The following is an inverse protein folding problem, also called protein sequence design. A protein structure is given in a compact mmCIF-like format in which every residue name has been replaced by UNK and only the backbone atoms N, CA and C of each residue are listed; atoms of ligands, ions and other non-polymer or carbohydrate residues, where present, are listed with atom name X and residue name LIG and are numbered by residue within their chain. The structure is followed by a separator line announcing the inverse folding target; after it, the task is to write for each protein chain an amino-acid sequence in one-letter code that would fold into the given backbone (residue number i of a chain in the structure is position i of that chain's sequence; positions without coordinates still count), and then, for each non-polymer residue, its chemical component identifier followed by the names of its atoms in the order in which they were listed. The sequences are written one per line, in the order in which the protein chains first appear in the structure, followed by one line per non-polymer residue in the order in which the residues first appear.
data_IF_205837656761
#
_entry.id   IF_205837656761
#
_cell.length_a   1.000
_cell.length_b   1.000
_cell.length_c   1.000
_cell.angle_alpha   90.00
_cell.angle_beta   90.00
_cell.angle_gamma   90.00
#
_symmetry.space_group_name_H-M   'P 1'
#
loop_
_entity.id
_entity.type
_entity.pdbx_description
1 polymer ?
#
# COMPACT_ATOMS: atom_id res chain seq x y z
N UNK A 1 21.33 -17.31 0.38
CA UNK A 1 21.74 -17.80 2.04
C UNK A 1 20.25 -17.57 3.22
N UNK A 2 19.75 -18.32 3.48
CA UNK A 2 17.96 -18.39 4.19
C UNK A 2 18.36 -17.89 5.54
N UNK A 3 17.55 -17.31 6.28
CA UNK A 3 17.60 -16.47 7.60
C UNK A 3 16.59 -17.39 8.07
N UNK A 4 16.91 -17.80 9.71
CA UNK A 4 16.01 -18.40 10.48
C UNK A 4 14.39 -17.98 10.81
N UNK A 5 13.38 -18.10 10.65
CA UNK A 5 12.57 -17.83 11.28
C UNK A 5 11.61 -17.97 12.33
N UNK A 6 11.33 -19.15 12.18
CA UNK A 6 11.02 -20.17 13.63
C UNK A 6 11.28 -22.30 13.18
N UNK A 7 11.00 -22.36 14.31
CA UNK A 7 11.87 -23.99 14.54
C UNK A 7 12.47 -24.61 12.32
N UNK A 8 11.75 -25.08 11.66
CA UNK A 8 11.98 -25.83 10.50
C UNK A 8 11.57 -24.93 9.49
N UNK A 9 11.23 -23.23 9.43
CA UNK A 9 10.74 -22.09 8.77
C UNK A 9 11.86 -21.03 8.75
N UNK A 10 12.01 -20.84 7.20
CA UNK A 10 13.55 -20.49 6.92
C UNK A 10 13.04 -19.06 5.66
N UNK A 11 13.52 -17.47 5.63
CA UNK A 11 12.90 -16.99 4.68
C UNK A 11 14.37 -17.04 3.82
N UNK A 12 14.16 -17.00 2.46
CA UNK A 12 14.60 -17.38 1.88
C UNK A 12 14.37 -16.00 0.53
N UNK A 13 13.81 -15.37 0.60
CA UNK A 13 13.54 -14.27 -0.69
C UNK A 13 15.04 -12.88 -0.42
N UNK A 14 14.14 -11.89 -0.84
CA UNK A 14 15.56 -11.08 -1.94
C UNK A 14 15.43 -9.75 -0.70
N UNK A 15 16.22 -8.97 -0.42
CA UNK A 15 15.77 -7.59 0.12
C UNK A 15 16.35 -6.96 -1.03
N UNK A 16 15.95 -5.99 -1.55
CA UNK A 16 16.44 -4.95 -2.46
C UNK A 16 16.85 -3.15 -1.97
N UNK A 17 17.53 -3.32 -1.57
CA UNK A 17 18.03 -1.37 -0.95
C UNK A 17 17.94 -0.48 -1.96
N UNK A 18 18.20 -0.95 -3.47
CA UNK A 18 17.76 -0.20 -4.68
C UNK A 18 16.67 -0.08 -4.83
N UNK A 19 15.66 -0.73 -4.53
CA UNK A 19 14.44 -0.31 -5.53
C UNK A 19 13.51 0.70 -4.94
N UNK A 20 13.33 1.41 -5.95
CA UNK A 20 13.28 3.30 -5.43
C UNK A 20 11.61 3.30 -6.24
N UNK A 21 11.43 2.50 -7.17
CA UNK A 21 9.97 2.71 -7.43
C UNK A 21 8.98 1.43 -7.86
N UNK A 22 7.66 1.24 -7.97
CA UNK A 22 7.47 -0.02 -7.64
C UNK A 22 6.02 0.25 -9.00
N UNK A 23 5.41 -0.98 -9.35
CA UNK A 23 4.13 -0.96 -9.95
C UNK A 23 4.51 0.28 -11.47
N UNK A 24 5.65 0.44 -11.56
CA UNK A 24 6.15 1.64 -13.00
C UNK A 24 6.97 2.61 -11.93
N UNK A 25 6.05 4.00 -12.06
CA UNK A 25 6.85 4.59 -11.36
C UNK A 25 4.79 5.22 -11.00
N UNK A 26 4.11 4.47 -10.53
CA UNK A 26 2.91 4.94 -9.68
C UNK A 26 3.30 4.66 -8.09
N UNK A 27 4.39 4.24 -7.64
CA UNK A 27 4.10 3.80 -6.00
C UNK A 27 5.85 4.15 -5.70
N UNK A 28 6.44 5.19 -5.21
CA UNK A 28 7.86 5.59 -4.75
C UNK A 28 7.99 5.28 -3.24
N UNK A 29 9.21 4.72 -3.43
CA UNK A 29 9.82 3.56 -2.59
C UNK A 29 10.84 4.11 -2.51
N UNK A 30 11.25 5.11 -0.64
CA UNK A 30 12.11 5.99 -0.06
C UNK A 30 13.29 5.31 0.55
N UNK A 31 12.90 3.62 1.03
CA UNK A 31 13.95 3.27 1.89
C UNK A 31 13.83 1.39 1.53
N UNK A 32 13.87 1.41 0.44
CA UNK A 32 13.88 0.08 -0.69
C UNK A 32 12.75 -1.03 -0.20
N UNK A 33 12.96 -1.89 -0.33
CA UNK A 33 11.57 -3.07 0.10
C UNK A 33 12.61 -4.72 0.66
N UNK A 34 11.84 -5.39 0.25
CA UNK A 34 12.02 -6.90 0.23
C UNK A 34 10.82 -7.50 -0.13
N UNK A 35 11.52 -8.87 -1.07
CA UNK A 35 10.76 -9.19 -1.44
C UNK A 35 10.65 -11.12 -0.98
N UNK A 36 10.04 -11.27 -0.08
CA UNK A 36 10.01 -12.36 1.08
C UNK A 36 9.33 -13.70 0.61
N UNK A 37 10.15 -15.15 0.58
CA UNK A 37 9.84 -16.08 0.49
C UNK A 37 10.00 -16.77 1.37
N UNK A 38 9.52 -17.96 1.50
CA UNK A 38 10.18 -18.64 2.71
C UNK A 38 9.76 -20.08 2.30
N UNK A 39 11.13 -20.79 2.83
CA UNK A 39 10.98 -22.28 3.23
C UNK A 39 10.94 -22.73 4.26
N UNK A 40 9.64 -24.10 4.09
CA UNK A 40 9.18 -25.16 5.02
C UNK A 40 10.13 -26.20 5.15
N UNK A 41 10.86 -26.75 6.22
CA UNK A 41 11.38 -27.95 6.05
C UNK A 41 10.94 -29.35 7.16
N UNK A 42 9.89 -29.47 6.69
CA UNK A 42 8.85 -30.70 7.39
C UNK A 42 8.73 -31.78 7.31
N UNK A 43 7.98 -32.73 7.44
CA UNK A 43 8.21 -33.55 6.54
C UNK A 43 7.89 -34.01 4.92
N UNK A 44 7.00 -32.63 4.40
CA UNK A 44 7.00 -32.36 3.14
C UNK A 44 7.64 -31.03 3.50
N UNK A 45 8.55 -30.59 2.68
CA UNK A 45 9.37 -29.24 1.69
C UNK A 45 8.04 -28.26 0.92
N UNK A 46 8.26 -27.12 1.43
CA UNK A 46 7.11 -26.08 0.73
C UNK A 46 7.89 -25.11 0.39
N UNK A 47 7.57 -24.46 -0.26
CA UNK A 47 8.02 -23.36 -0.92
C UNK A 47 6.91 -22.08 -0.64
N UNK A 48 6.97 -21.35 0.05
CA UNK A 48 5.66 -20.24 -0.14
C UNK A 48 6.23 -18.81 -1.14
N UNK A 49 5.84 -18.25 -1.94
CA UNK A 49 6.14 -17.30 -2.80
C UNK A 49 7.34 -17.44 -3.47
N UNK A 50 7.41 -16.43 -3.91
CA UNK A 50 8.77 -16.75 -4.96
C UNK A 50 9.25 -15.22 -4.91
N UNK A 51 10.23 -14.33 -5.51
CA UNK A 51 10.34 -12.96 -6.17
C UNK A 51 10.66 -12.75 -7.25
N UNK A 52 10.45 -11.07 -7.54
CA UNK A 52 10.42 -10.68 -8.59
C UNK A 52 11.63 -11.07 -9.59
N UNK A 53 11.02 -11.11 -11.24
CA UNK A 53 11.68 -11.85 -12.08
C UNK A 53 13.38 -11.12 -12.11
N UNK A 54 13.58 -10.15 -11.96
CA UNK A 54 14.70 -9.87 -12.07
C UNK A 54 15.78 -10.64 -11.57
N UNK A 55 15.23 -10.58 -10.16
CA UNK A 55 16.04 -11.82 -9.14
C UNK A 55 16.01 -12.86 -9.64
N UNK A 56 15.32 -13.81 -10.22
CA UNK A 56 14.97 -15.45 -10.45
C UNK A 56 16.48 -15.69 -10.39
N UNK A 57 17.27 -15.43 -11.38
CA UNK A 57 18.78 -16.14 -10.85
C UNK A 57 19.04 -16.27 -9.53
N UNK A 58 19.25 -14.99 -9.08
CA UNK A 58 19.96 -14.87 -7.70
C UNK A 58 19.00 -15.96 -6.61
N UNK A 59 17.90 -16.15 -6.85
CA UNK A 59 16.97 -16.24 -5.90
C UNK A 59 17.12 -18.19 -5.66
N UNK A 60 17.22 -18.54 -7.10
CA UNK A 60 17.10 -19.91 -8.06
C UNK A 60 18.72 -20.85 -7.26
N UNK A 61 20.00 -19.64 -7.37
CA UNK A 61 21.00 -19.88 -6.95
C UNK A 61 21.29 -20.13 -5.12
N UNK A 62 20.59 -19.33 -5.36
CA UNK A 62 20.29 -19.08 -3.44
C UNK A 62 19.91 -20.33 -2.60
N UNK A 63 18.93 -20.88 -3.55
CA UNK A 63 18.01 -21.93 -3.14
C UNK A 63 18.49 -23.05 -3.45
N UNK A 64 19.18 -23.37 -4.40
CA UNK A 64 19.87 -24.86 -5.01
C UNK A 64 21.48 -24.36 -3.85
N UNK A 65 21.84 -23.17 -3.35
CA UNK A 65 22.32 -23.90 -2.52
C UNK A 65 22.29 -24.39 -1.03
N UNK A 66 20.88 -24.23 -0.58
CA UNK A 66 20.49 -24.82 0.43
C UNK A 66 20.03 -25.88 0.62
N UNK A 67 19.36 -26.27 -0.49
CA UNK A 67 18.51 -27.94 -0.83
C UNK A 67 19.02 -28.27 -1.98
N UNK A 68 18.58 -29.60 -1.95
CA UNK A 68 17.62 -29.61 -3.48
C UNK A 68 16.40 -29.67 -4.17
N UNK A 69 16.58 -28.90 -5.57
CA UNK A 69 15.18 -28.33 -5.30
C UNK A 69 14.35 -29.29 -5.59
N UNK A 70 14.86 -30.90 -6.03
CA UNK A 70 13.29 -31.94 -6.29
C UNK A 70 13.23 -32.20 -4.80
N UNK A 71 13.69 -31.63 -3.41
CA UNK A 71 12.73 -32.30 -2.34
C UNK A 71 11.88 -31.46 -2.37
N UNK A 72 11.42 -30.07 -2.95
CA UNK A 72 10.26 -29.55 -2.76
C UNK A 72 9.17 -30.14 -3.39
N UNK A 73 8.42 -30.77 -2.16
CA UNK A 73 6.94 -31.48 -2.58
C UNK A 73 6.06 -30.47 -2.92
N UNK A 74 6.15 -29.48 -3.01
CA UNK A 74 5.01 -28.18 -3.57
C UNK A 74 5.03 -26.86 -2.94
N UNK A 75 4.89 -25.80 -4.20
CA UNK A 75 4.84 -24.64 -3.85
C UNK A 75 3.44 -24.32 -3.80
N UNK A 76 3.35 -23.08 -2.80
CA UNK A 76 2.55 -22.13 -2.49
C UNK A 76 2.17 -20.48 -3.47
N UNK A 77 1.82 -20.51 -3.80
CA UNK A 77 1.59 -18.84 -4.35
C UNK A 77 0.35 -18.05 -3.97
N UNK A 78 0.52 -17.44 -2.49
CA UNK A 78 -0.73 -16.96 -2.37
C UNK A 78 -0.85 -15.24 -3.00
N UNK A 79 -0.34 -15.22 -4.28
CA UNK A 79 -0.46 -14.26 -5.09
C UNK A 79 0.03 -14.47 -6.31
N UNK A 80 -0.43 -13.95 -7.58
CA UNK A 80 -0.17 -14.11 -8.71
C UNK A 80 0.56 -12.87 -9.58
N UNK A 81 0.38 -12.10 -8.78
CA UNK A 81 1.40 -10.78 -9.12
C UNK A 81 3.06 -10.89 -9.42
N UNK A 82 3.82 -10.30 -10.34
CA UNK A 82 5.02 -10.49 -10.63
C UNK A 82 6.01 -10.40 -9.76
N UNK A 83 6.12 -9.62 -8.79
CA UNK A 83 6.96 -9.44 -7.58
C UNK A 83 7.17 -11.03 -6.55
N UNK A 84 5.89 -11.36 -6.65
CA UNK A 84 5.65 -12.85 -5.62
C UNK A 84 5.55 -13.94 -6.73
N UNK A 85 5.61 -13.91 -7.76
CA UNK A 85 5.36 -15.26 -8.69
C UNK A 85 6.70 -15.18 -9.49
N UNK A 86 7.59 -14.11 -9.95
CA UNK A 86 8.05 -13.77 -11.25
C UNK A 86 9.14 -14.94 -11.40
N UNK A 87 9.93 -15.62 -10.12
CA UNK A 87 10.39 -16.74 -10.37
C UNK A 87 10.26 -18.01 -10.56
N UNK A 88 8.74 -18.01 -10.72
CA UNK A 88 7.77 -19.34 -10.84
C UNK A 88 8.56 -20.25 -12.39
N UNK A 89 8.48 -18.89 -13.28
CA UNK A 89 9.40 -19.89 -14.77
C UNK A 89 10.41 -20.52 -14.91
N UNK A 90 11.03 -19.71 -13.97
CA UNK A 90 12.81 -20.50 -14.01
C UNK A 90 12.49 -21.57 -13.09
N UNK A 91 12.26 -21.49 -12.09
CA UNK A 91 11.69 -22.73 -11.03
C UNK A 91 11.21 -23.71 -11.64
N UNK A 92 10.14 -23.53 -12.20
CA UNK A 92 9.29 -24.77 -12.82
C UNK A 92 10.56 -24.69 -14.05
N UNK A 93 11.14 -24.43 -14.66
CA UNK A 93 12.48 -25.41 -15.79
C UNK A 93 12.95 -25.94 -14.74
N UNK A 94 13.04 -25.68 -13.65
CA UNK A 94 14.04 -27.01 -12.47
C UNK A 94 13.39 -28.02 -12.34
N UNK A 95 11.84 -27.66 -12.24
CA UNK A 95 10.77 -29.08 -11.18
C UNK A 95 9.98 -29.02 -11.82
N UNK A 96 9.62 -29.14 -13.20
CA UNK A 96 8.59 -28.93 -13.85
C UNK A 96 7.44 -29.84 -13.46
N UNK A 97 7.95 -30.57 -12.72
CA UNK A 97 6.20 -31.21 -11.96
C UNK A 97 6.00 -30.99 -10.28
N UNK A 98 6.32 -29.92 -9.71
CA UNK A 98 6.00 -29.76 -8.73
C UNK A 98 4.83 -29.08 -8.24
N UNK A 99 3.81 -29.29 -8.03
CA UNK A 99 2.56 -28.88 -7.67
C UNK A 99 2.64 -27.47 -7.21
N UNK A 100 1.48 -26.89 -7.55
CA UNK A 100 1.48 -25.35 -7.26
C UNK A 100 -0.16 -25.12 -6.47
N UNK A 101 -0.08 -24.82 -5.31
CA UNK A 101 -1.24 -24.38 -4.73
C UNK A 101 -1.51 -23.08 -4.49
N UNK A 102 -2.75 -23.31 -5.11
CA UNK A 102 -3.03 -21.58 -5.02
C UNK A 102 -4.34 -21.55 -5.43
N UNK A 103 -4.74 -19.96 -5.69
CA UNK A 103 -6.53 -19.76 -5.74
C UNK A 103 -7.18 -20.01 -7.13
N UNK A 104 -8.66 -20.69 -7.71
CA UNK A 104 -8.52 -20.54 -8.93
C UNK A 104 -8.45 -19.13 -10.00
N UNK A 105 -8.41 -18.02 -9.19
CA UNK A 105 -8.29 -17.20 -9.67
C UNK A 105 -6.58 -16.48 -10.26
N UNK A 106 -5.69 -17.20 -8.88
CA UNK A 106 -4.22 -16.90 -9.49
C UNK A 106 -3.56 -18.02 -10.30
N UNK A 107 -4.51 -19.31 -10.87
CA UNK A 107 -4.39 -19.69 -11.84
C UNK A 107 -4.45 -19.22 -13.01
N UNK A 108 -5.75 -18.70 -13.02
CA UNK A 108 -6.13 -17.07 -14.29
C UNK A 108 -4.74 -16.38 -14.41
N UNK A 109 -4.38 -15.70 -13.36
CA UNK A 109 -3.37 -14.90 -13.48
C UNK A 109 -2.01 -15.50 -13.83
N UNK A 110 -1.44 -16.51 -13.00
CA UNK A 110 -0.51 -17.08 -13.70
C UNK A 110 -0.33 -17.64 -15.27
N UNK A 111 -1.51 -18.27 -14.92
CA UNK A 111 -1.34 -18.51 -17.12
C UNK A 111 -1.73 -17.40 -18.14
N UNK A 112 -2.27 -16.47 -17.70
CA UNK A 112 -2.22 -15.11 -18.58
C UNK A 112 -0.90 -14.41 -18.37
N UNK A 113 0.14 -14.34 -17.38
CA UNK A 113 1.66 -13.93 -17.40
C UNK A 113 2.31 -14.65 -18.00
N UNK A 114 2.48 -16.15 -17.43
CA UNK A 114 3.39 -16.46 -17.98
C UNK A 114 3.17 -18.11 -19.05
N UNK A 115 1.84 -18.13 -19.55
CA UNK A 115 1.26 -18.72 -20.43
C UNK A 115 1.52 -20.35 -20.12
N UNK A 116 1.78 -21.15 -19.45
CA UNK A 116 1.66 -22.20 -18.75
C UNK A 116 0.63 -23.09 -18.13
N UNK A 117 -0.43 -22.84 -19.07
CA UNK A 117 -1.43 -24.05 -18.29
C UNK A 117 -1.58 -25.32 -18.58
N UNK A 118 -0.15 -25.87 -18.35
CA UNK A 118 0.14 -27.33 -18.27
C UNK A 118 0.90 -27.58 -16.63
N UNK A 119 1.07 -26.43 -16.18
CA UNK A 119 1.19 -26.38 -14.61
C UNK A 119 0.70 -27.33 -13.87
N UNK A 120 1.13 -28.08 -12.65
CA UNK A 120 0.39 -29.03 -11.89
C UNK A 120 -0.06 -28.02 -10.73
N UNK A 121 -1.32 -27.43 -11.00
CA UNK A 121 -2.13 -26.62 -10.18
C UNK A 121 -2.99 -27.66 -9.74
N UNK A 122 -2.80 -27.26 -7.94
CA UNK A 122 -3.72 -27.57 -6.85
C UNK A 122 -4.64 -26.27 -6.38
N UNK A 123 -6.03 -26.31 -6.97
CA UNK A 123 -6.75 -25.52 -6.81
C UNK A 123 -7.29 -25.35 -5.19
N UNK A 124 -7.37 -24.31 -4.37
CA UNK A 124 -7.34 -24.77 -2.70
C UNK A 124 -8.63 -23.26 -2.57
N UNK A 125 -9.09 -23.37 -1.67
CA UNK A 125 -10.24 -22.11 -1.35
C UNK A 125 -10.03 -22.07 0.32
N UNK A 126 -10.64 -21.03 0.92
CA UNK A 126 -10.77 -20.90 2.05
C UNK A 126 -11.40 -21.57 3.32
N UNK A 127 -10.51 -22.52 4.34
CA UNK A 127 -10.72 -23.44 5.19
C UNK A 127 -10.12 -24.64 4.51
N UNK A 128 -9.52 -24.81 3.22
CA UNK A 128 -8.71 -26.15 2.61
C UNK A 128 -7.33 -26.34 3.58
N UNK A 129 -7.10 -27.44 3.72
CA UNK A 129 -5.49 -27.78 4.37
C UNK A 129 -4.63 -28.75 3.79
N UNK A 130 -3.48 -28.62 3.72
CA UNK A 130 -2.74 -29.70 3.16
C UNK A 130 -1.63 -29.52 5.16
N UNK A 131 -1.54 -31.28 5.11
CA UNK A 131 -0.80 -31.99 5.90
C UNK A 131 0.79 -31.83 5.61
N UNK A 132 1.85 -31.42 6.32
CA UNK A 132 3.03 -31.04 5.93
C UNK A 132 4.18 -31.75 6.82
N UNK A 133 3.06 -32.99 7.53
CA UNK A 133 4.03 -33.65 8.68
C UNK A 133 4.17 -32.86 10.06
N UNK A 134 4.95 -33.88 11.17
CA UNK A 134 5.48 -33.69 12.38
C UNK A 134 3.43 -32.69 13.01
N UNK A 135 2.54 -32.87 12.90
CA UNK A 135 1.22 -32.54 13.28
C UNK A 135 1.38 -31.33 12.92
N UNK A 136 1.59 -30.53 11.84
CA UNK A 136 1.50 -29.16 11.07
C UNK A 136 0.77 -29.29 9.93
N UNK A 137 0.22 -28.49 10.02
CA UNK A 137 -0.88 -28.20 8.16
C UNK A 137 -0.43 -26.89 8.06
N UNK A 138 -0.58 -26.28 6.73
CA UNK A 138 -0.78 -25.56 6.14
C UNK A 138 -2.57 -25.16 5.97
N UNK A 139 -3.02 -24.43 6.56
CA UNK A 139 -4.54 -23.90 6.68
C UNK A 139 -4.53 -22.31 5.35
N UNK A 140 -5.32 -22.18 4.22
CA UNK A 140 -5.85 -21.75 3.04
C UNK A 140 -6.52 -20.69 3.40
N UNK A 141 -6.67 -19.40 3.38
CA UNK A 141 -7.53 -18.16 3.33
C UNK A 141 -7.58 -17.70 2.05
N UNK A 142 -8.51 -17.81 1.53
CA UNK A 142 -9.14 -16.52 0.27
C UNK A 142 -9.16 -14.92 0.90
N UNK A 143 -7.96 -13.56 0.07
CA UNK A 143 -8.48 -12.93 0.08
C UNK A 143 -8.50 -11.95 -0.62
N UNK A 144 -9.48 -12.14 -1.15
CA UNK A 144 -10.10 -11.92 -2.27
C UNK A 144 -10.35 -9.89 -2.61
N UNK A 145 -9.62 -9.28 -3.65
CA UNK A 145 -9.05 -7.74 -3.60
C UNK A 145 -8.55 -7.66 -2.62
N UNK A 146 -7.67 -8.30 -2.06
CA UNK A 146 -6.70 -7.73 -0.72
C UNK A 146 -5.66 -7.90 -1.22
N UNK A 147 -5.01 -7.09 -2.02
CA UNK A 147 -5.25 -6.11 -2.96
C UNK A 147 -6.09 -6.86 -4.24
N UNK A 148 -5.47 -8.27 -4.81
CA UNK A 148 -6.06 -8.50 -6.53
C UNK A 148 -7.27 -9.28 -6.27
N UNK A 149 -8.08 -10.19 -7.23
CA UNK A 149 -8.77 -11.27 -6.83
C UNK A 149 -8.35 -12.66 -6.42
N UNK A 150 -7.35 -12.56 -6.77
CA UNK A 150 -6.33 -13.97 -6.97
C UNK A 150 -5.49 -14.27 -5.21
N UNK A 151 -5.84 -13.13 -4.34
CA UNK A 151 -4.99 -12.88 -3.17
C UNK A 151 -5.35 -13.86 -2.12
N UNK A 152 -4.38 -14.59 -1.87
CA UNK A 152 -4.43 -15.26 -0.52
C UNK A 152 -3.48 -15.37 0.74
N UNK A 153 -3.95 -15.55 1.82
CA UNK A 153 -2.81 -16.34 3.06
C UNK A 153 -2.92 -17.41 3.38
N UNK A 154 -1.74 -18.02 3.85
CA UNK A 154 -1.32 -19.48 4.37
C UNK A 154 -0.98 -19.02 5.79
N UNK A 155 -1.95 -20.05 6.62
CA UNK A 155 -1.61 -20.23 7.94
C UNK A 155 -1.10 -22.02 8.34
N UNK A 156 0.27 -21.72 8.93
CA UNK A 156 0.76 -22.99 9.24
C UNK A 156 0.11 -23.22 10.70
N UNK A 157 -0.49 -24.06 11.11
CA UNK A 157 -0.55 -24.49 12.09
C UNK A 157 0.59 -25.12 12.96
N UNK A 158 0.52 -25.63 14.35
CA UNK A 158 1.54 -25.16 15.45
C UNK A 158 2.77 -24.62 15.74
N UNK A 159 3.04 -24.05 14.64
CA UNK A 159 4.15 -22.67 14.67
C UNK A 159 3.19 -21.47 15.11
N UNK A 160 1.86 -21.54 14.05
CA UNK A 160 0.94 -20.30 14.47
C UNK A 160 1.60 -19.20 13.71
N UNK A 161 2.11 -19.60 11.90
CA UNK A 161 2.53 -18.77 11.44
C UNK A 161 1.55 -18.36 10.60
N UNK A 162 1.26 -16.99 10.40
CA UNK A 162 0.37 -16.71 9.19
C UNK A 162 1.60 -16.03 8.05
N UNK A 163 1.61 -16.58 6.92
CA UNK A 163 1.97 -16.01 5.74
C UNK A 163 1.13 -14.99 4.65
N UNK A 164 1.26 -13.84 5.28
CA UNK A 164 0.44 -12.90 4.72
C UNK A 164 0.27 -12.56 3.88
N UNK A 165 1.09 -12.62 2.69
CA UNK A 165 1.10 -12.02 1.70
C UNK A 165 1.42 -10.65 1.68
N UNK A 166 0.61 -10.47 0.97
CA UNK A 166 0.98 -8.48 0.81
C UNK A 166 -0.06 -7.32 1.98
N UNK A 167 -0.69 -7.98 2.96
CA UNK A 167 -1.03 -7.70 3.47
C UNK A 167 -0.59 -7.48 4.97
N UNK A 168 -0.28 -6.63 5.89
CA UNK A 168 0.61 -6.50 6.72
C UNK A 168 2.05 -5.38 6.51
N UNK A 169 2.00 -6.02 5.24
CA UNK A 169 3.59 -5.86 4.58
C UNK A 169 3.73 -4.38 4.33
N UNK A 170 4.75 -3.77 3.88
CA UNK A 170 5.31 -2.42 3.68
C UNK A 170 6.50 -2.27 3.27
N UNK A 171 6.73 -1.76 1.80
CA UNK A 171 8.21 -1.21 1.25
C UNK A 171 9.31 -0.32 1.95
N UNK A 172 9.96 -1.23 2.86
CA UNK A 172 11.18 -1.23 4.24
C UNK A 172 12.11 -1.69 3.95
N UNK A 173 13.45 -1.90 3.84
CA UNK A 173 14.31 -2.97 3.58
C UNK A 173 14.61 -2.78 4.86
N UNK A 174 14.69 -4.23 5.57
CA UNK A 174 15.16 -3.77 6.94
C UNK A 174 16.13 -5.19 6.87
N UNK A 175 17.42 -5.14 7.65
CA UNK A 175 18.91 -6.53 7.39
C UNK A 175 18.20 -7.53 7.93
N UNK A 176 17.20 -7.40 9.05
CA UNK A 176 17.32 -8.23 10.13
C UNK A 176 16.06 -9.09 9.35
N UNK A 177 15.14 -8.46 8.78
CA UNK A 177 13.85 -8.76 8.67
C UNK A 177 12.63 -8.38 9.52
N UNK A 178 13.00 -8.49 10.90
CA UNK A 178 12.01 -8.40 11.69
C UNK A 178 12.08 -6.73 12.69
N UNK A 179 10.34 -6.66 12.37
CA UNK A 179 9.94 -5.44 12.79
C UNK A 179 10.17 -4.53 14.07
N UNK A 180 10.42 -5.28 15.28
CA UNK A 180 10.80 -5.45 16.01
C UNK A 180 12.54 -4.82 16.91
N UNK A 181 13.25 -4.91 15.61
CA UNK A 181 14.26 -4.53 15.18
C UNK A 181 14.35 -3.57 14.03
N UNK A 182 13.57 -2.89 13.12
CA UNK A 182 13.45 -1.96 12.38
C UNK A 182 12.89 -0.63 13.02
N UNK A 183 13.87 0.44 12.79
CA UNK A 183 13.40 1.75 13.06
C UNK A 183 11.95 2.16 13.21
N UNK A 184 11.14 1.93 14.22
CA UNK A 184 9.64 2.10 14.44
C UNK A 184 9.41 3.82 13.37
N UNK A 185 10.22 4.65 13.54
CA UNK A 185 9.00 6.15 12.82
C UNK A 185 9.02 5.44 11.32
N UNK A 186 10.08 4.98 10.89
CA UNK A 186 10.03 4.72 9.80
C UNK A 186 9.12 3.55 9.12
N UNK A 187 9.41 2.28 9.80
CA UNK A 187 8.19 1.04 9.79
C UNK A 187 6.82 1.58 9.81
N UNK A 188 6.55 2.03 10.88
CA UNK A 188 5.12 2.51 10.48
C UNK A 188 4.56 3.57 9.61
N UNK A 189 5.31 4.21 9.45
CA UNK A 189 5.08 5.81 8.48
C UNK A 189 5.08 4.94 6.88
N UNK A 190 5.72 4.29 6.98
CA UNK A 190 6.07 2.84 5.39
C UNK A 190 4.21 1.97 5.50
N UNK A 191 4.53 1.73 6.66
CA UNK A 191 3.17 1.05 6.49
C UNK A 191 1.77 1.63 6.37
N UNK A 192 1.91 2.97 6.96
CA UNK A 192 1.22 3.99 6.53
C UNK A 192 0.79 4.25 5.58
N UNK A 193 1.89 3.99 4.39
CA UNK A 193 1.94 4.48 3.31
C UNK A 193 1.26 3.53 2.52
N UNK A 194 2.55 2.19 2.61
CA UNK A 194 1.35 1.23 2.08
C UNK A 194 -0.28 1.08 1.91
N UNK A 195 -0.82 1.28 2.93
CA UNK A 195 -2.07 0.96 3.28
C UNK A 195 -3.02 2.07 2.77
N UNK A 196 -2.32 3.56 2.66
CA UNK A 196 -3.13 4.55 2.38
C UNK A 196 -3.16 4.70 0.95
N UNK A 197 -2.11 3.92 -0.09
CA UNK A 197 -1.69 4.15 -1.53
C UNK A 197 -2.49 3.06 -1.92
N UNK A 198 -2.32 1.65 -1.45
CA UNK A 198 -2.95 0.39 -2.02
C UNK A 198 -4.13 -0.57 -1.58
N UNK A 199 -4.23 -0.22 -0.44
CA UNK A 199 -5.68 -0.99 0.81
C UNK A 199 -6.51 -0.29 0.89
N UNK A 200 -6.75 1.44 1.11
CA UNK A 200 -7.44 2.55 1.27
C UNK A 200 -8.72 1.89 0.06
N UNK A 201 -8.75 2.26 -0.85
CA UNK A 201 -10.18 2.12 -1.74
C UNK A 201 -10.29 0.34 -1.65
N UNK A 202 -9.84 -0.12 -0.54
CA UNK A 202 -10.63 -1.81 -0.34
C UNK A 202 -11.09 -1.56 1.04
N UNK A 203 -10.95 -0.42 2.06
CA UNK A 203 -11.20 -0.74 3.48
C UNK A 203 -12.46 -1.62 3.83
N UNK A 204 -13.54 -1.39 3.15
CA UNK A 204 -14.53 -2.23 3.57
C UNK A 204 -14.51 -4.00 3.42
N UNK A 205 -13.67 -4.01 2.59
CA UNK A 205 -13.09 -5.37 2.63
C UNK A 205 -11.79 -6.15 3.71
N UNK A 206 -11.36 -5.16 3.69
CA UNK A 206 -10.12 -4.87 5.05
C UNK A 206 -10.62 -5.59 6.19
N UNK A 207 -11.37 -4.73 6.68
CA UNK A 207 -12.31 -4.62 7.62
C UNK A 207 -12.95 -6.02 7.98
N UNK A 208 -13.88 -6.16 7.45
CA UNK A 208 -14.85 -7.27 7.05
C UNK A 208 -13.97 -8.66 7.12
N UNK A 209 -13.22 -8.53 6.78
CA UNK A 209 -11.29 -10.02 6.86
C UNK A 209 -10.98 -9.71 8.08
N UNK A 210 -10.82 -8.57 9.15
CA UNK A 210 -9.87 -8.68 9.58
C UNK A 210 -10.90 -9.66 11.07
N UNK A 211 -12.17 -8.87 10.78
CA UNK A 211 -13.29 -9.28 11.83
C UNK A 211 -13.73 -11.01 11.37
N UNK A 212 -13.94 -11.36 10.11
CA UNK A 212 -13.49 -12.73 9.88
C UNK A 212 -13.08 -13.59 11.27
N UNK A 213 -11.51 -13.37 10.35
CA UNK A 213 -10.33 -14.00 10.76
C UNK A 213 -10.37 -14.07 12.23
N UNK A 214 -10.86 -12.80 13.20
CA UNK A 214 -10.74 -12.09 14.36
C UNK A 214 -11.74 -13.37 15.21
N UNK A 215 -12.83 -14.07 13.91
CA UNK A 215 -13.47 -14.97 14.96
C UNK A 215 -13.25 -16.14 14.98
N UNK A 216 -12.10 -16.69 14.28
CA UNK A 216 -11.70 -18.10 14.42
C UNK A 216 -10.56 -18.04 15.41
N UNK A 217 -10.46 -17.07 15.85
CA UNK A 217 -9.89 -16.99 17.54
C UNK A 217 -7.90 -17.99 17.30
N UNK A 218 -7.28 -17.74 16.29
CA UNK A 218 -6.61 -18.84 16.09
C UNK A 218 -5.24 -17.97 16.71
N UNK A 219 -4.21 -18.55 16.72
CA UNK A 219 -3.16 -17.65 18.02
C UNK A 219 -2.32 -17.92 16.82
N UNK A 220 -1.70 -16.22 16.47
CA UNK A 220 -0.62 -16.20 15.45
C UNK A 220 0.43 -15.53 16.37
N UNK A 221 1.65 -16.01 16.06
CA UNK A 221 2.77 -15.84 17.02
C UNK A 221 3.98 -14.95 16.10
N UNK A 222 3.59 -15.75 14.86
CA UNK A 222 4.53 -14.51 13.35
C UNK A 222 3.31 -14.27 12.53
N UNK A 223 3.30 -12.46 11.97
CA UNK A 223 2.76 -12.64 10.48
C UNK A 223 3.97 -12.45 9.50
N UNK A 224 4.26 -13.26 8.42
CA UNK A 224 5.37 -13.49 7.75
C UNK A 224 4.50 -12.83 6.72
N UNK A 225 4.89 -11.27 6.06
CA UNK A 225 4.40 -10.39 4.79
C UNK A 225 5.32 -11.25 3.92
N UNK A 226 5.26 -10.88 3.08
CA UNK A 226 5.48 -10.52 1.29
C UNK A 226 6.76 -9.58 1.06
N UNK A 227 6.09 -8.75 1.67
CA UNK A 227 7.43 -7.27 1.78
C UNK A 227 7.80 -6.49 3.24
N UNK A 228 8.92 -5.81 3.48
CA UNK A 228 9.55 -5.64 4.45
C UNK A 228 9.65 -6.71 5.40
N UNK A 229 9.74 -5.21 6.54
CA UNK A 229 9.60 -6.07 8.28
C UNK A 229 8.50 -7.68 8.44
N UNK A 230 9.02 -8.36 9.25
CA UNK A 230 8.23 -9.32 9.41
C UNK A 230 7.65 -9.27 10.93
N UNK A 231 6.85 -9.25 11.94
CA UNK A 231 5.82 -9.13 12.84
C UNK A 231 6.15 -10.42 13.96
N UNK A 232 6.62 -10.29 14.92
CA UNK A 232 6.86 -11.37 15.83
C UNK A 232 6.37 -11.15 17.14
N UNK A 233 7.04 -9.75 17.47
CA UNK A 233 6.76 -9.37 18.68
C UNK A 233 5.48 -8.33 18.93
N UNK A 234 4.08 -8.97 19.36
CA UNK A 234 2.94 -8.41 19.27
C UNK A 234 2.69 -8.19 17.67
N UNK A 235 2.19 -9.67 17.38
CA UNK A 235 1.76 -9.44 15.88
C UNK A 235 0.79 -8.80 15.72
N UNK A 236 -0.53 -8.82 16.73
CA UNK A 236 -1.58 -8.60 16.21
C UNK A 236 -1.43 -7.06 16.40
N UNK A 237 -0.51 -5.90 16.24
CA UNK A 237 -0.56 -4.58 16.78
C UNK A 237 -0.05 -4.00 15.09
N UNK A 238 -0.10 -4.75 14.00
CA UNK A 238 -0.48 -4.02 13.05
C UNK A 238 -1.97 -4.35 12.08
N UNK A 239 -2.68 -5.36 12.70
CA UNK A 239 -3.80 -6.17 12.20
C UNK A 239 -4.27 -4.72 13.37
N UNK A 240 -4.27 -4.28 14.38
CA UNK A 240 -5.12 -3.60 14.95
C UNK A 240 -5.27 -2.31 14.06
N UNK A 241 -3.47 -1.71 13.56
CA UNK A 241 -3.65 -0.80 12.67
C UNK A 241 -4.45 -0.80 11.26
N UNK A 242 -4.29 -1.68 11.03
CA UNK A 242 -5.48 -1.64 9.68
C UNK A 242 -6.78 -1.98 9.81
N UNK A 243 -7.69 -2.99 11.15
CA UNK A 243 -8.51 -2.36 11.51
C UNK A 243 -9.02 -0.96 11.31
N UNK A 244 -8.18 0.12 12.51
CA UNK A 244 -8.30 1.06 12.68
C UNK A 244 -8.27 2.17 11.15
N UNK A 245 -6.98 2.12 10.67
CA UNK A 245 -7.30 2.47 9.25
C UNK A 245 -8.54 2.76 8.45
N UNK A 246 -8.79 1.12 8.07
CA UNK A 246 -10.33 0.41 7.83
C UNK A 246 -11.40 1.79 7.72
N UNK A 247 -11.62 2.20 9.28
CA UNK A 247 -12.82 3.13 9.47
C UNK A 247 -12.40 4.72 9.01
N UNK A 248 -11.82 4.96 8.22
CA UNK A 248 -12.29 6.30 7.62
C UNK A 248 -11.09 7.11 8.14
N UNK A 249 -10.02 6.80 8.55
CA UNK A 249 -9.16 7.17 9.39
C UNK A 249 -8.32 8.64 9.38
N UNK A 250 -8.91 9.54 10.35
CA UNK A 250 -8.60 10.99 10.38
C UNK A 250 -7.58 10.85 11.77
N UNK A 251 -6.81 12.04 11.38
CA UNK A 251 -5.74 12.58 12.51
C UNK A 251 -6.71 14.13 12.81
N UNK A 252 -5.96 14.86 13.97
CA UNK A 252 -6.06 16.35 13.26
C UNK A 252 -4.95 16.69 13.14
N UNK A 253 -5.13 16.84 11.76
CA UNK A 253 -4.24 16.99 10.20
C UNK A 253 -5.23 17.80 9.68
N UNK A 254 -4.85 18.90 8.71
CA UNK A 254 -5.19 19.58 7.39
C UNK A 254 -4.07 19.49 6.43
N UNK A 255 -4.13 18.76 4.91
CA UNK A 255 -2.87 19.03 4.03
C UNK A 255 -3.33 20.01 3.30
N UNK A 256 -2.77 21.36 2.44
CA UNK A 256 -2.69 21.90 1.85
C UNK A 256 -1.82 21.77 1.13
N UNK A 257 -2.21 21.54 -0.55
CA UNK A 257 -1.62 20.69 -1.76
C UNK A 257 -1.90 21.39 -2.53
N UNK A 258 -0.75 22.02 -3.71
CA UNK A 258 -1.42 23.13 -4.33
C UNK A 258 0.35 23.07 -5.71
N UNK A 259 -0.35 23.32 -6.96
CA UNK A 259 1.23 23.37 -7.29
C UNK A 259 0.77 25.06 -7.85
N UNK A 260 1.86 26.00 -8.74
CA UNK A 260 1.99 27.16 -8.98
C UNK A 260 2.83 27.51 -10.47
N UNK A 261 2.71 28.04 -11.06
CA UNK A 261 3.27 28.56 -12.23
C UNK A 261 3.99 29.91 -11.54
N UNK A 262 3.73 31.47 -11.52
CA UNK A 262 4.55 32.31 -10.90
C UNK A 262 3.99 32.82 -9.39
N UNK A 263 4.00 31.86 -8.66
CA UNK A 263 4.08 31.83 -7.36
C UNK A 263 2.44 32.76 -6.60
N UNK A 264 2.19 32.48 -7.42
CA UNK A 264 0.86 33.27 -7.23
C UNK A 264 -0.62 32.43 -6.43
N UNK A 265 -0.66 31.01 -7.18
CA UNK A 265 -1.73 30.26 -6.29
C UNK A 265 -0.02 29.48 -4.81
N UNK A 266 0.61 29.83 -4.72
CA UNK A 266 1.45 29.42 -3.62
C UNK A 266 1.25 30.24 -2.64
N UNK A 267 1.70 31.58 -2.83
CA UNK A 267 1.35 33.02 -1.54
C UNK A 267 0.04 32.24 -1.00
N UNK A 268 -1.27 32.07 -1.95
CA UNK A 268 -2.53 31.66 -0.89
C UNK A 268 -2.66 30.23 -0.27
N UNK A 269 -1.72 29.29 -0.99
CA UNK A 269 -1.34 27.95 -0.32
C UNK A 269 -1.25 28.32 0.89
N UNK A 270 -0.05 29.24 1.41
CA UNK A 270 0.57 29.64 2.53
C UNK A 270 0.13 30.24 3.25
N UNK A 271 -0.46 31.47 2.78
CA UNK A 271 -1.75 31.74 3.69
C UNK A 271 -2.64 31.44 4.34
N UNK A 272 -3.33 30.38 3.36
CA UNK A 272 -4.23 29.08 4.02
C UNK A 272 -3.45 28.37 4.98
N UNK A 273 -2.47 27.93 5.04
CA UNK A 273 -2.30 27.23 5.97
C UNK A 273 -1.86 28.24 7.42
N UNK A 274 -0.93 28.98 7.33
CA UNK A 274 -1.16 29.75 8.38
C UNK A 274 -2.50 30.68 8.96
N UNK A 275 -3.32 30.51 8.38
CA UNK A 275 -4.56 30.79 9.03
C UNK A 275 -5.19 29.61 9.24
N UNK A 276 -4.64 28.70 9.07
CA UNK A 276 -5.57 27.37 9.81
C UNK A 276 -4.91 27.11 11.40
N UNK A 277 -3.52 27.40 11.19
CA UNK A 277 -2.43 27.40 12.11
C UNK A 277 -2.69 28.24 13.26
N UNK A 278 -3.53 29.82 12.95
CA UNK A 278 -4.02 30.98 13.27
C UNK A 278 -5.17 30.60 14.21
N UNK A 279 -6.04 30.00 13.54
CA UNK A 279 -7.54 29.18 14.17
C UNK A 279 -7.78 28.17 15.09
N UNK A 280 -6.74 26.97 14.44
CA UNK A 280 -6.38 26.22 15.48
C UNK A 280 -5.17 25.68 15.92
N UNK A 281 -4.26 26.03 16.60
CA UNK A 281 -3.14 25.97 16.89
C UNK A 281 -3.01 24.34 17.32
N UNK A 282 -3.80 23.52 17.51
CA UNK A 282 -3.58 22.12 17.56
C UNK A 282 -3.30 21.41 16.78
N UNK A 283 -4.33 22.03 15.70
CA UNK A 283 -4.25 21.40 14.31
C UNK A 283 -2.88 21.44 13.48
N UNK A 284 -2.58 19.66 12.75
CA UNK A 284 -1.31 20.12 12.40
C UNK A 284 -1.85 20.12 10.78
N UNK A 285 -0.33 21.03 10.79
CA UNK A 285 -0.95 21.66 9.24
C UNK A 285 0.49 21.15 8.12
N UNK A 286 0.39 20.47 7.22
CA UNK A 286 1.30 20.19 6.04
C UNK A 286 0.70 20.99 4.91
N UNK A 287 1.89 21.47 4.46
CA UNK A 287 1.78 21.75 3.17
C UNK A 287 2.72 21.32 1.57
N UNK A 288 2.35 21.00 0.76
CA UNK A 288 2.68 20.20 -0.41
C UNK A 288 2.33 20.93 -1.69
N UNK A 289 3.76 21.37 -2.68
CA UNK A 289 4.23 21.57 -3.73
C UNK A 289 3.72 20.38 -4.57
N UNK A 290 2.87 20.06 -5.57
CA UNK A 290 2.69 18.51 -6.29
C UNK A 290 4.06 18.60 -6.91
N UNK A 291 4.00 19.65 -7.65
CA UNK A 291 5.53 18.85 -8.80
C UNK A 291 6.87 19.06 -8.41
N UNK A 292 7.18 19.08 -6.51
CA UNK A 292 8.31 18.94 -5.71
C UNK A 292 8.03 17.89 -4.81
N UNK A 293 6.77 17.03 -4.36
CA UNK A 293 6.88 16.19 -3.84
C UNK A 293 6.38 15.09 -4.28
N UNK A 294 6.78 13.69 -4.34
CA UNK A 294 6.15 12.85 -4.38
C UNK A 294 4.70 12.23 -4.10
N UNK A 295 3.65 11.85 -5.21
CA UNK A 295 2.46 12.02 -5.06
C UNK A 295 1.99 10.69 -3.90
N UNK A 296 2.70 9.92 -3.53
CA UNK A 296 2.57 8.56 -2.87
C UNK A 296 2.53 9.45 -1.05
N UNK A 297 3.29 10.24 -1.53
CA UNK A 297 3.74 10.74 0.39
C UNK A 297 2.61 11.76 0.42
N UNK A 298 2.35 13.05 -1.09
CA UNK A 298 1.34 13.93 -0.38
C UNK A 298 -0.02 12.69 -0.36
N UNK A 299 -0.39 11.44 -0.69
CA UNK A 299 -1.39 10.87 -0.41
C UNK A 299 -1.63 10.42 0.83
N UNK A 300 -0.56 10.03 1.34
CA UNK A 300 -0.04 9.64 2.88
C UNK A 300 -1.12 10.69 3.85
N UNK A 301 -0.64 11.67 3.40
CA UNK A 301 -0.99 12.75 4.22
C UNK A 301 -2.27 13.03 3.81
N UNK A 302 -3.19 13.14 2.80
CA UNK A 302 -4.08 13.11 2.80
C UNK A 302 -5.17 12.05 3.39
N UNK A 303 -4.57 10.42 3.63
CA UNK A 303 -5.28 9.84 4.31
C UNK A 303 -5.03 10.48 5.56
N UNK A 304 -4.44 10.96 6.21
CA UNK A 304 -4.39 11.22 7.86
C UNK A 304 -5.64 12.64 7.88
N UNK A 305 -5.03 13.38 7.40
CA UNK A 305 -5.97 14.36 7.41
C UNK A 305 -7.82 14.24 7.41
N UNK A 306 -8.13 15.38 8.00
CA UNK A 306 -9.36 15.45 8.40
C UNK A 306 -10.36 16.37 6.92
N UNK A 307 -9.21 17.20 6.71
CA UNK A 307 -9.75 18.01 5.83
C UNK A 307 -8.84 18.08 4.44
N UNK A 308 -8.85 19.16 3.55
CA UNK A 308 -7.99 19.58 2.12
C UNK A 308 -7.61 20.44 1.75
N UNK A 309 -7.07 21.45 1.25
CA UNK A 309 -7.03 22.63 0.56
C UNK A 309 -5.64 21.92 -0.53
N UNK A 310 -6.86 22.83 -1.52
CA UNK A 310 -6.45 22.31 -2.97
C UNK A 310 -6.10 22.88 -3.96
N UNK A 311 -4.98 23.94 -4.39
CA UNK A 311 -4.83 25.36 -5.14
C UNK A 311 -3.82 24.61 -6.51
N UNK A 312 -4.53 25.13 -7.93
CA UNK A 312 -4.07 25.47 -9.16
C UNK A 312 -4.32 26.55 -9.82
N UNK A 313 -3.73 27.23 -10.27
CA UNK A 313 -3.65 28.51 -11.02
C UNK A 313 -4.53 27.92 -12.39
N UNK A 314 -5.35 28.61 -13.34
CA UNK A 314 -5.96 28.35 -14.24
C UNK A 314 -5.15 28.26 -15.39
N UNK A 315 -5.02 27.03 -16.11
CA UNK A 315 -3.84 26.94 -17.79
C UNK A 315 -5.23 26.35 -18.53
N UNK A 316 -5.60 26.73 -19.64
CA UNK A 316 -6.07 26.26 -20.66
C UNK A 316 -7.43 25.85 -20.56
N UNK A 317 -8.13 26.89 -19.97
CA UNK A 317 -9.43 26.40 -19.03
C UNK A 317 -9.64 25.13 -17.99
N UNK A 318 -8.24 24.88 -17.58
CA UNK A 318 -8.25 23.90 -16.61
C UNK A 318 -7.41 24.29 -15.30
N UNK A 319 -7.19 23.22 -15.01
CA UNK A 319 -5.95 23.04 -13.95
C UNK A 319 -4.48 22.98 -14.34
N UNK A 320 -3.74 23.24 -13.63
CA UNK A 320 -2.68 22.62 -14.32
C UNK A 320 -2.57 20.91 -14.48
N UNK A 321 -1.41 20.49 -15.16
CA UNK A 321 -1.44 19.06 -16.11
C UNK A 321 -0.97 18.25 -14.69
N UNK A 322 0.04 18.62 -13.64
CA UNK A 322 0.58 17.76 -12.25
C UNK A 322 -0.62 17.79 -11.40
N UNK A 323 -1.18 18.81 -11.59
CA UNK A 323 -2.69 18.60 -10.84
C UNK A 323 -3.90 17.71 -11.17
N UNK A 324 -4.16 17.75 -11.97
CA UNK A 324 -5.03 16.85 -13.11
C UNK A 324 -4.21 15.81 -12.84
N UNK A 325 -3.64 15.37 -13.18
CA UNK A 325 -2.51 13.76 -12.38
C UNK A 325 -2.80 13.55 -11.28
N UNK A 326 -2.97 14.51 -10.60
CA UNK A 326 -2.76 14.17 -8.88
C UNK A 326 -4.20 14.21 -8.98
N UNK A 327 -5.23 14.31 -9.06
CA UNK A 327 -6.59 14.63 -8.79
C UNK A 327 -7.20 13.32 -9.26
N UNK A 328 -6.52 12.60 -10.58
CA UNK A 328 -7.00 11.64 -11.06
C UNK A 328 -6.48 10.07 -10.20
N UNK A 329 -5.14 10.31 -9.48
CA UNK A 329 -4.85 9.60 -8.66
C UNK A 329 -5.69 9.40 -7.56
N UNK A 330 -6.02 10.78 -6.79
CA UNK A 330 -6.66 11.09 -5.76
C UNK A 330 -8.28 10.05 -5.99
N UNK A 331 -8.75 9.97 -7.05
CA UNK A 331 -9.82 9.41 -7.03
C UNK A 331 -9.88 8.32 -6.41
N UNK A 332 -8.85 7.25 -7.21
CA UNK A 332 -8.75 6.01 -7.03
C UNK A 332 -8.33 5.24 -5.70
N UNK A 333 -8.10 6.14 -4.77
CA UNK A 333 -7.90 5.88 -3.40
C UNK A 333 -9.11 5.62 -2.52
N UNK A 334 -10.40 6.84 -2.98
CA UNK A 334 -11.45 7.01 -2.46
C UNK A 334 -11.46 6.95 -1.22
N UNK A 335 -11.07 8.19 -0.36
CA UNK A 335 -11.26 8.85 0.74
C UNK A 335 -12.32 8.83 1.22
N UNK A 336 -12.72 8.81 2.49
CA UNK A 336 -14.26 9.36 3.01
C UNK A 336 -14.13 9.97 3.76
N UNK A 337 -15.12 10.70 3.82
CA UNK A 337 -15.50 11.50 5.44
C UNK A 337 -14.43 13.00 5.33
N UNK A 338 -14.05 13.39 4.04
CA UNK A 338 -13.39 14.13 4.49
C UNK A 338 -13.79 15.61 3.77
N UNK A 339 -13.52 16.79 4.12
CA UNK A 339 -13.58 17.76 3.72
C UNK A 339 -12.88 18.60 2.73
N UNK A 340 -12.94 19.49 1.84
CA UNK A 340 -12.09 20.05 1.00
C UNK A 340 -12.50 21.62 0.59
N UNK A 341 -11.30 22.26 0.63
CA UNK A 341 -11.48 23.96 0.46
C UNK A 341 -10.81 24.11 -1.35
N UNK A 342 -11.12 25.20 -1.77
CA UNK A 342 -10.35 25.20 -3.24
C UNK A 342 -10.08 26.70 -3.16
N UNK A 343 -8.69 26.83 -4.13
CA UNK A 343 -8.87 28.08 -4.42
C UNK A 343 -7.43 28.32 -5.57
N UNK A 344 -7.52 29.24 -6.07
CA UNK A 344 -6.61 29.36 -7.13
C UNK A 344 -6.51 31.17 -8.37
N UNK A 345 -5.47 30.93 -8.84
CA UNK A 345 -4.88 32.02 -9.02
C UNK A 345 -5.17 32.27 -11.08
N UNK A 346 -5.68 33.34 -11.75
CA UNK A 346 -6.00 33.39 -12.89
C UNK A 346 -5.48 34.72 -13.34
N UNK A 347 -4.96 34.27 -15.12
CA UNK A 347 -5.14 35.59 -15.83
C UNK A 347 -6.50 36.56 -16.00
N UNK A 348 -7.08 35.98 -17.23
CA UNK A 348 -8.31 36.57 -17.75
C UNK A 348 -9.59 35.41 -17.22
N UNK A 349 -9.39 34.10 -17.05
CA UNK A 349 -10.89 33.20 -17.39
C UNK A 349 -11.33 33.06 -15.38
N UNK A 350 -10.44 32.15 -15.17
CA UNK A 350 -10.22 31.44 -13.74
C UNK A 350 -11.03 30.01 -13.27
N UNK A 351 -11.50 29.26 -14.39
CA UNK A 351 -11.72 27.50 -14.36
C UNK A 351 -11.29 26.78 -13.48
N UNK A 352 -10.53 26.95 -12.98
CA UNK A 352 -9.40 25.55 -12.49
C UNK A 352 -9.92 25.46 -10.60
N UNK A 353 -10.68 26.55 -10.34
CA UNK A 353 -11.65 26.31 -8.96
C UNK A 353 -12.84 25.80 -9.01
N UNK A 354 -13.67 26.11 -10.50
CA UNK A 354 -14.58 25.37 -11.00
C UNK A 354 -14.47 23.85 -10.90
N UNK A 355 -13.41 23.76 -11.71
CA UNK A 355 -12.63 22.60 -12.12
C UNK A 355 -12.54 21.61 -10.72
N UNK A 356 -11.60 21.81 -9.28
CA UNK A 356 -11.46 21.19 -8.36
C UNK A 356 -12.70 20.93 -8.28
N UNK A 357 -13.50 22.16 -7.59
CA UNK A 357 -14.92 21.54 -6.58
C UNK A 357 -15.51 20.89 -7.38
N UNK A 358 -15.96 20.56 -9.00
CA UNK A 358 -16.59 19.52 -9.41
C UNK A 358 -15.82 17.91 -9.29
N UNK A 359 -14.54 17.98 -9.09
CA UNK A 359 -14.08 16.80 -9.23
C UNK A 359 -13.86 15.98 -7.69
N UNK A 360 -13.48 16.88 -6.97
CA UNK A 360 -13.44 16.75 -5.44
C UNK A 360 -14.82 16.68 -4.62
N UNK A 361 -16.08 16.83 -5.16
CA UNK A 361 -17.14 16.88 -4.82
C UNK A 361 -17.34 15.26 -5.33
N UNK A 362 -17.17 15.09 -7.06
CA UNK A 362 -17.24 13.95 -7.67
C UNK A 362 -16.62 12.70 -6.69
N UNK A 363 -15.34 13.08 -6.23
CA UNK A 363 -14.82 12.19 -5.44
C UNK A 363 -15.25 12.01 -3.72
N UNK A 364 -16.52 12.21 -3.43
CA UNK A 364 -17.23 12.33 -2.07
C UNK A 364 -16.75 13.14 -0.81
N UNK A 365 -15.54 14.53 -1.28
CA UNK A 365 -15.31 15.34 -0.48
C UNK A 365 -16.29 15.88 -0.37
N UNK A 366 -16.34 16.82 1.07
CA UNK A 366 -17.52 17.98 1.15
C UNK A 366 -16.79 19.24 1.18
N UNK A 367 -17.42 19.37 -0.03
CA UNK A 367 -16.20 21.12 -0.77
C UNK A 367 -17.01 22.28 -0.06
N UNK A 368 -15.74 22.82 0.75
CA UNK A 368 -16.54 24.13 1.53
C UNK A 368 -16.57 25.39 0.63
N UNK A 369 -17.29 26.36 1.04
CA UNK A 369 -17.63 27.76 0.46
C UNK A 369 -17.06 28.66 2.06
N UNK A 370 -16.30 29.86 1.37
CA UNK A 370 -16.47 30.05 0.05
C UNK A 370 -15.27 29.60 -0.60
N UNK A 371 -14.67 29.98 -1.62
CA UNK A 371 -13.36 29.81 -3.00
C UNK A 371 -13.00 31.07 -2.97
N UNK A 372 -11.67 30.50 -3.15
CA UNK A 372 -10.80 31.54 -3.11
C UNK A 372 -10.06 31.56 -4.86
N UNK A 373 -10.95 32.85 -5.36
CA UNK A 373 -10.05 32.59 -6.81
C UNK A 373 -9.78 34.43 -7.01
N UNK A 374 -8.32 34.19 -7.36
CA UNK A 374 -7.49 35.00 -7.30
C UNK A 374 -7.18 35.84 -8.56
N UNK A 375 -7.36 37.08 -8.98
CA UNK A 375 -7.04 37.55 -10.35
C UNK A 375 -5.52 37.89 -10.51
N UNK A 376 -4.44 37.04 -11.21
CA UNK A 376 -2.97 37.85 -10.99
C UNK A 376 -2.47 37.33 -9.71
N UNK A 377 -2.03 38.01 -9.32
CA UNK A 377 -1.48 37.69 -7.97
C UNK A 377 -2.22 38.56 -6.77
N UNK A 378 -1.83 37.86 -5.42
CA UNK A 378 -2.85 38.07 -4.16
C UNK A 378 -2.68 38.81 -3.78
N UNK A 379 -3.77 39.84 -3.45
CA UNK A 379 -3.47 41.17 -2.34
C UNK A 379 -4.04 40.95 -0.60
N UNK A 380 -3.95 42.30 -0.28
CA UNK A 380 -4.91 42.05 0.78
C UNK A 380 -6.20 41.66 1.02
N UNK A 381 -6.97 42.12 -0.06
CA UNK A 381 -8.30 41.35 -0.15
C UNK A 381 -8.23 40.16 -0.22
N UNK A 382 -7.48 39.18 -0.86
CA UNK A 382 -7.82 37.99 -1.56
C UNK A 382 -7.14 37.16 -0.02
N UNK A 383 -6.27 38.01 0.43
CA UNK A 383 -5.47 37.09 1.51
C UNK A 383 -6.80 36.86 3.19
N UNK A 384 -7.76 37.96 2.90
CA UNK A 384 -8.67 38.21 3.74
C UNK A 384 -9.78 37.16 3.42
N UNK A 385 -9.81 36.93 2.41
CA UNK A 385 -10.94 35.37 2.34
C UNK A 385 -10.29 33.75 2.88
N UNK A 386 -9.17 33.82 2.64
CA UNK A 386 -8.65 32.88 3.81
C UNK A 386 -8.94 32.70 4.86
N UNK A 387 -9.27 33.77 5.55
CA UNK A 387 -9.92 33.76 6.81
C UNK A 387 -11.30 32.73 7.19
N UNK A 388 -12.04 33.50 5.99
CA UNK A 388 -13.44 33.10 5.92
C UNK A 388 -13.45 31.78 5.33
N UNK A 389 -12.81 31.07 4.67
CA UNK A 389 -12.32 29.64 3.93
C UNK A 389 -11.94 28.70 5.04
N UNK A 390 -10.53 29.28 5.88
CA UNK A 390 -10.37 28.15 6.70
C UNK A 390 -11.31 28.19 7.81
N UNK A 391 -12.10 29.13 8.44
CA UNK A 391 -13.35 29.24 9.37
C UNK A 391 -14.28 27.88 8.61
N UNK A 392 -14.61 27.96 7.85
CA UNK A 392 -15.69 26.64 6.84
C UNK A 392 -14.71 25.61 6.88
N UNK A 393 -13.86 25.44 6.88
CA UNK A 393 -13.31 23.98 6.88
C UNK A 393 -13.02 23.64 8.33
N UNK A 394 -12.59 24.17 8.83
CA UNK A 394 -12.70 23.72 10.30
C UNK A 394 -14.02 23.88 11.33
N UNK A 395 -15.05 24.19 10.46
CA UNK A 395 -16.34 24.03 11.17
C UNK A 395 -17.13 22.53 10.87
#
# INVERSE_FOLDING_TARGET
MRKHIKNNVFWVGKIDWELNEFHGSDYSINNGSSQNAYLIEEEKTVLIDTVWKPHSSEFIDNLEAEIDLNKIDFIVCNHGEVDHSGSLPALMEKIPNTPIYCTENAVKSLVGQYHHPEWNFNVVKTGDSVDIGNGKSLVFVEMRMLHWPDSMATYMTGDNILFSNDAFGQHYAVEELWADKADQCRLWAEAMKYYANILNPYSPLVKAKIEEIQKLNLPIDIIATSHGAIWRENPMQIVEKYYEWSQAYQEDQITVVYDTMWDGTKKLAHKIAEEISKQAPDMRVKIYNISKTNKNDIMTEVFKSKAIAVGSPTTGNSVLSSVAGWLDFLRELKFKNKKAAVFGTYGWSGESTKVLREELTKYGFAVVEPEIKCNWNPDASDFNKAEELVSALLA
#
